data_IF_066079750238
#
_entry.id   IF_066079750238
#
_cell.length_a   1.000
_cell.length_b   1.000
_cell.length_c   1.000
_cell.angle_alpha   90.00
_cell.angle_beta   90.00
_cell.angle_gamma   90.00
#
_symmetry.space_group_name_H-M   'P 1'
#
loop_
_entity.id
_entity.type
_entity.pdbx_description
1 polymer ?
#
# COMPACT_ATOMS: atom_id res chain seq x y z
N UNK A 1 -1.87 10.52 18.04
CA UNK A 1 -3.27 11.15 17.54
C UNK A 1 -3.30 11.08 16.18
N UNK A 2 -3.00 10.98 14.87
CA UNK A 2 -3.40 11.00 14.02
C UNK A 2 -3.88 9.03 13.55
N UNK A 3 -2.91 8.45 13.89
CA UNK A 3 -3.34 6.96 14.07
C UNK A 3 -4.26 6.59 14.44
N UNK A 4 -4.77 7.32 15.69
CA UNK A 4 -6.20 7.18 16.52
C UNK A 4 -7.45 7.87 15.85
N UNK A 5 -7.06 9.43 15.41
CA UNK A 5 -7.79 9.54 14.22
C UNK A 5 -8.68 8.57 13.17
N UNK A 6 -7.58 7.99 12.31
CA UNK A 6 -8.24 6.96 11.64
C UNK A 6 -9.04 5.54 11.82
N UNK A 7 -8.68 5.39 13.07
CA UNK A 7 -9.31 4.54 13.71
C UNK A 7 -10.56 5.06 14.26
N UNK A 8 -10.52 5.54 14.66
CA UNK A 8 -12.47 6.30 15.18
C UNK A 8 -12.90 6.74 13.87
N UNK A 9 -12.06 7.21 12.79
CA UNK A 9 -13.40 7.01 11.40
C UNK A 9 -13.33 6.24 10.76
N UNK A 10 -12.54 4.90 10.77
CA UNK A 10 -12.91 4.03 10.48
C UNK A 10 -13.94 2.77 11.54
N UNK A 11 -14.01 3.31 12.32
CA UNK A 11 -15.44 2.47 13.31
C UNK A 11 -16.64 3.26 12.97
N UNK A 12 -16.57 4.52 12.81
CA UNK A 12 -17.85 4.99 12.24
C UNK A 12 -18.57 5.15 11.10
N UNK A 13 -17.40 5.54 10.10
CA UNK A 13 -17.69 5.36 8.73
C UNK A 13 -16.62 4.51 8.02
N UNK A 14 -16.96 3.06 7.90
CA UNK A 14 -15.97 2.12 7.36
C UNK A 14 -15.56 2.20 5.87
N UNK A 15 -16.99 2.17 5.48
CA UNK A 15 -16.51 3.01 3.70
C UNK A 15 -16.41 3.47 3.67
N UNK A 16 -16.57 5.18 3.99
CA UNK A 16 -15.45 6.26 3.32
C UNK A 16 -14.28 5.62 3.77
N UNK A 17 -13.42 5.31 4.60
CA UNK A 17 -12.30 5.43 5.47
C UNK A 17 -11.97 4.51 4.95
N UNK A 18 -12.71 3.27 4.39
CA UNK A 18 -11.94 1.81 3.05
C UNK A 18 -11.14 2.59 1.68
N UNK A 19 -12.43 3.67 0.94
CA UNK A 19 -12.69 4.05 -0.18
C UNK A 19 -11.03 5.16 -0.28
N UNK A 20 -11.02 5.98 1.04
CA UNK A 20 -10.15 6.93 1.10
C UNK A 20 -9.12 6.10 1.38
N UNK A 21 -8.82 5.12 2.05
CA UNK A 21 -7.30 4.22 2.54
C UNK A 21 -6.82 3.96 0.83
N UNK A 22 -7.77 3.05 -0.32
CA UNK A 22 -7.37 2.63 -1.13
C UNK A 22 -7.07 3.24 -1.80
N UNK A 23 -7.51 4.66 -1.83
CA UNK A 23 -6.83 6.16 -3.21
C UNK A 23 -5.44 6.31 -2.27
N UNK A 24 -5.70 6.41 -1.21
CA UNK A 24 -4.12 7.00 -0.73
C UNK A 24 -3.10 5.81 -0.80
N UNK A 25 -3.37 4.86 -0.91
CA UNK A 25 -2.55 3.14 -0.91
C UNK A 25 -2.22 3.67 -2.25
N UNK A 26 -2.97 3.49 -2.86
CA UNK A 26 -2.56 3.45 -4.57
C UNK A 26 -1.75 4.40 -4.89
N UNK A 27 -2.03 5.95 -4.66
CA UNK A 27 -0.61 7.03 -4.54
C UNK A 27 0.65 6.67 -4.62
N UNK A 28 0.33 6.15 -2.50
CA UNK A 28 1.58 5.94 -1.85
C UNK A 28 2.70 4.73 -3.18
N UNK A 29 2.13 3.31 -2.49
CA UNK A 29 2.39 2.54 -3.47
C UNK A 29 3.48 2.90 -4.90
N UNK A 30 2.36 3.46 -5.74
CA UNK A 30 2.87 3.64 -6.75
C UNK A 30 3.96 4.76 -6.70
N UNK A 31 3.94 5.91 -5.75
CA UNK A 31 4.90 6.58 -5.60
C UNK A 31 6.04 5.81 -5.08
N UNK A 32 6.26 5.23 -3.74
CA UNK A 32 7.29 4.73 -3.40
C UNK A 32 7.91 3.91 -4.38
N UNK A 33 6.76 2.83 -5.33
CA UNK A 33 7.53 1.82 -5.92
C UNK A 33 8.57 2.51 -7.06
N UNK A 34 8.12 3.70 -7.26
CA UNK A 34 8.78 4.66 -8.88
C UNK A 34 9.76 5.87 -8.53
N UNK A 35 9.55 6.33 -7.23
CA UNK A 35 10.26 7.53 -7.39
C UNK A 35 11.90 7.63 -7.40
N UNK A 36 12.37 6.68 -6.98
CA UNK A 36 13.90 6.92 -6.98
C UNK A 36 14.39 6.54 -8.49
N UNK A 37 13.59 5.88 -9.22
CA UNK A 37 14.11 6.22 -11.09
C UNK A 37 13.80 7.30 -11.72
N UNK A 38 12.86 8.43 -10.73
CA UNK A 38 12.80 9.60 -11.80
C UNK A 38 13.03 10.69 -11.17
N UNK A 39 13.86 11.80 -12.13
CA UNK A 39 14.68 12.58 -11.62
C UNK A 39 13.59 13.95 -11.47
N UNK A 40 13.11 14.14 -12.36
CA UNK A 40 11.79 15.40 -12.03
C UNK A 40 10.63 15.07 -11.70
N UNK A 41 10.10 15.41 -10.67
CA UNK A 41 8.28 15.56 -10.56
C UNK A 41 7.75 16.04 -10.98
N UNK A 42 7.05 16.30 -11.65
CA UNK A 42 5.88 16.88 -12.40
C UNK A 42 4.60 16.09 -12.29
N UNK A 43 3.10 17.21 -12.41
CA UNK A 43 1.83 16.75 -11.77
C UNK A 43 1.10 15.71 -12.68
N UNK A 44 1.86 15.13 -13.66
CA UNK A 44 1.66 14.51 -14.52
C UNK A 44 2.24 12.86 -14.15
N UNK A 45 3.52 13.31 -13.54
CA UNK A 45 4.08 11.35 -13.19
C UNK A 45 3.07 11.33 -11.54
N UNK A 46 2.69 12.18 -10.87
CA UNK A 46 2.37 11.85 -9.37
C UNK A 46 0.74 11.16 -9.96
N UNK A 47 0.10 11.75 -11.31
CA UNK A 47 -1.01 10.70 -11.56
C UNK A 47 -0.71 9.89 -11.96
N UNK A 48 0.36 9.51 -13.37
CA UNK A 48 1.25 8.05 -12.98
C UNK A 48 1.53 7.20 -11.89
N UNK A 49 1.86 7.67 -11.05
CA UNK A 49 2.14 6.97 -9.48
C UNK A 49 0.57 6.56 -9.54
N UNK A 50 -0.06 7.22 -9.06
CA UNK A 50 -1.16 6.94 -8.52
C UNK A 50 -1.80 5.98 -9.69
N UNK A 51 -1.95 5.91 -10.67
CA UNK A 51 -2.46 4.65 -12.04
C UNK A 51 -1.79 3.64 -11.54
N UNK A 52 -0.45 3.33 -11.86
CA UNK A 52 0.49 2.90 -11.41
C UNK A 52 0.31 1.47 -10.28
N UNK A 53 0.43 2.52 -8.96
CA UNK A 53 -0.37 1.82 -8.18
C UNK A 53 -1.46 1.46 -7.89
N UNK A 54 -2.78 1.87 -8.44
CA UNK A 54 -3.85 1.09 -8.56
C UNK A 54 -4.24 -0.17 -8.92
N UNK A 55 -3.29 -0.71 -9.29
CA UNK A 55 -2.90 -2.00 -9.93
C UNK A 55 -2.97 -3.05 -8.54
N UNK A 56 -2.43 -2.76 -7.60
CA UNK A 56 -2.14 -3.14 -5.94
C UNK A 56 -3.78 -3.43 -5.38
N UNK A 57 -4.77 -2.88 -6.55
CA UNK A 57 -6.00 -2.62 -5.73
C UNK A 57 -7.07 -3.75 -6.70
N UNK A 58 -6.56 -3.35 -7.59
CA UNK A 58 -7.07 -3.55 -9.05
C UNK A 58 -7.35 -5.15 -9.35
N UNK A 59 -6.02 -5.62 -9.52
CA UNK A 59 -6.00 -6.96 -9.63
C UNK A 59 -6.39 -8.25 -8.30
N UNK A 60 -6.26 -7.73 -7.21
CA UNK A 60 -7.09 -8.56 -6.43
C UNK A 60 -8.31 -8.90 -6.22
N UNK A 61 -9.83 -7.61 -6.71
CA UNK A 61 -10.28 -7.66 -7.39
C UNK A 61 -11.16 -7.46 -8.71
N UNK A 62 -9.91 -7.96 -9.52
CA UNK A 62 -10.19 -8.43 -10.89
C UNK A 62 -10.28 -10.24 -10.58
N UNK A 63 -9.02 -10.83 -10.40
CA UNK A 63 -8.81 -12.52 -10.54
C UNK A 63 -9.89 -13.12 -9.40
N UNK A 64 -10.16 -11.99 -7.98
CA UNK A 64 -10.51 -12.97 -6.70
C UNK A 64 -12.05 -11.64 -6.28
N UNK A 65 -13.18 -11.67 -6.91
CA UNK A 65 -14.00 -10.49 -6.89
C UNK A 65 -14.65 -10.58 -5.59
N UNK A 66 -15.04 -11.96 -5.54
CA UNK A 66 -15.88 -12.18 -4.22
C UNK A 66 -15.03 -12.47 -2.82
N UNK A 67 -13.52 -12.97 -3.23
CA UNK A 67 -13.03 -13.09 -1.71
C UNK A 67 -12.55 -11.96 -1.53
N UNK A 68 -12.38 -10.79 -2.30
CA UNK A 68 -12.32 -9.60 -2.05
C UNK A 68 -13.28 -8.80 -0.85
N UNK A 69 -14.18 -8.81 -2.27
CA UNK A 69 -15.32 -8.30 -1.06
C UNK A 69 -15.58 -8.87 0.17
N UNK A 70 -15.34 -10.45 0.11
CA UNK A 70 -15.63 -10.80 1.48
C UNK A 70 -14.24 -10.33 2.62
N UNK A 71 -13.19 -10.09 2.12
CA UNK A 71 -12.14 -9.29 3.06
C UNK A 71 -13.01 -7.91 3.58
N UNK A 72 -13.34 -7.18 2.76
CA UNK A 72 -14.05 -5.76 2.78
C UNK A 72 -15.22 -5.75 3.87
N UNK A 73 -15.15 -6.91 3.34
CA UNK A 73 -16.89 -6.88 4.86
C UNK A 73 -16.42 -7.44 6.20
N UNK A 74 -15.48 -8.26 6.32
CA UNK A 74 -14.67 -8.36 7.52
C UNK A 74 -13.60 -6.96 8.04
N UNK A 75 -13.83 -5.80 7.25
CA UNK A 75 -13.08 -4.95 7.71
C UNK A 75 -14.60 -4.05 8.25
N UNK A 76 -15.39 -4.50 8.75
CA UNK A 76 -16.47 -3.62 9.29
C UNK A 76 -17.39 -2.90 8.34
N UNK A 77 -17.05 -3.10 6.81
CA UNK A 77 -17.86 -2.23 6.15
C UNK A 77 -18.81 -3.07 5.82
N UNK A 78 -19.95 -2.75 6.13
CA UNK A 78 -21.74 -3.42 6.34
C UNK A 78 -22.61 -2.59 5.18
N UNK A 79 -22.30 -1.90 4.14
CA UNK A 79 -23.11 -1.19 3.05
C UNK A 79 -23.47 -1.99 1.44
N UNK A 80 -24.73 -2.43 1.87
CA UNK A 80 -25.23 -2.67 0.66
C UNK A 80 -25.54 -1.98 -0.80
N UNK A 81 -25.19 -0.62 -0.60
CA UNK A 81 -24.91 0.54 -1.74
C UNK A 81 -23.52 0.48 -1.96
N UNK A 82 -22.56 0.68 -1.35
CA UNK A 82 -21.55 0.38 -1.51
C UNK A 82 -20.72 -1.16 -2.66
N UNK A 83 -21.89 -2.32 -1.93
CA UNK A 83 -21.08 -3.39 -2.81
C UNK A 83 -21.95 -3.79 -3.81
N UNK A 84 -23.09 -3.16 -4.21
CA UNK A 84 -24.04 -2.75 -5.39
C UNK A 84 -23.43 -2.08 -6.71
N UNK A 85 -22.76 -0.96 -5.99
CA UNK A 85 -21.78 0.02 -6.75
C UNK A 85 -20.56 -0.85 -7.27
N UNK A 86 -20.01 -1.55 -6.44
CA UNK A 86 -18.88 -2.74 -6.80
C UNK A 86 -18.94 -3.59 -7.71
N UNK A 87 -20.19 -4.22 -7.69
CA UNK A 87 -20.81 -5.10 -8.77
C UNK A 87 -21.13 -4.88 -9.94
N UNK A 88 -21.64 -3.38 -9.92
CA UNK A 88 -22.22 -2.83 -11.06
C UNK A 88 -20.60 -2.19 -12.19
N UNK A 89 -19.65 -1.90 -11.15
CA UNK A 89 -18.48 -1.56 -11.71
C UNK A 89 -17.86 -3.09 -12.18
N UNK A 90 -17.90 -4.32 -11.64
CA UNK A 90 -17.34 -5.35 -12.35
C UNK A 90 -18.20 -5.42 -13.55
N UNK A 91 -19.40 -5.98 -13.53
CA UNK A 91 -20.13 -6.18 -14.43
C UNK A 91 -20.36 -5.14 -15.66
N UNK A 92 -19.55 -4.02 -15.46
CA UNK A 92 -19.30 -3.35 -16.85
C UNK A 92 -17.97 -3.20 -17.64
N UNK A 93 -17.19 -4.49 -16.75
CA UNK A 93 -16.01 -4.37 -16.77
C UNK A 93 -14.81 -3.14 -16.63
N UNK A 94 -15.23 -2.44 -15.78
CA UNK A 94 -14.64 -0.93 -15.63
C UNK A 94 -13.37 -1.28 -14.52
N UNK A 95 -12.94 -2.48 -14.01
CA UNK A 95 -11.88 -3.22 -13.33
C UNK A 95 -10.64 -3.82 -13.89
N UNK A 96 -11.35 -3.69 -15.30
CA UNK A 96 -10.51 -4.50 -16.44
C UNK A 96 -10.03 -3.10 -17.29
N UNK A 97 -10.59 -2.53 -17.52
CA UNK A 97 -10.41 -1.05 -18.15
C UNK A 97 -9.55 -0.17 -16.97
N UNK A 98 -9.44 0.17 -15.80
CA UNK A 98 -8.57 0.17 -14.77
C UNK A 98 -7.48 -0.50 -15.05
N UNK A 99 -6.84 -2.12 -14.84
CA UNK A 99 -5.74 -2.84 -15.47
C UNK A 99 -5.41 -2.05 -16.02
N UNK A 100 -6.64 -2.05 -17.32
CA UNK A 100 -5.69 -1.39 -18.94
C UNK A 100 -4.82 -0.43 -18.96
N UNK A 101 -5.39 0.91 -18.12
CA UNK A 101 -5.01 2.07 -17.77
C UNK A 101 -3.87 2.30 -16.70
N UNK A 102 -3.66 1.23 -15.80
CA UNK A 102 -2.41 0.78 -14.93
C UNK A 102 -1.21 0.46 -15.79
N UNK A 103 -1.60 -0.83 -16.84
CA UNK A 103 -0.69 -1.13 -17.88
C UNK A 103 0.10 -0.03 -18.61
N UNK A 104 -0.62 1.02 -19.24
CA UNK A 104 -0.18 1.82 -19.99
C UNK A 104 0.35 2.92 -19.26
N UNK A 105 0.12 3.04 -17.94
CA UNK A 105 1.16 4.37 -16.61
C UNK A 105 1.72 3.81 -16.70
N UNK A 106 2.32 2.16 -16.42
CA UNK A 106 3.16 1.74 -15.93
C UNK A 106 4.19 1.78 -17.20
N UNK A 107 3.78 1.21 -18.18
CA UNK A 107 4.73 1.40 -19.71
C UNK A 107 4.84 3.06 -19.85
N UNK A 108 4.15 4.17 -19.92
CA UNK A 108 4.75 5.33 -20.05
C UNK A 108 5.87 5.74 -19.24
N UNK A 109 5.82 5.12 -17.08
CA UNK A 109 6.95 5.73 -16.81
C UNK A 109 7.89 4.85 -16.84
N UNK A 110 8.00 3.71 -17.85
CA UNK A 110 9.32 2.63 -18.88
C UNK A 110 10.14 3.16 -19.37
N UNK A 111 9.08 4.23 -20.48
CA UNK A 111 9.54 4.59 -21.50
C UNK A 111 10.22 5.94 -20.97
N UNK A 112 9.75 6.89 -20.24
CA UNK A 112 10.02 8.50 -19.87
C UNK A 112 11.52 8.63 -20.06
N UNK A 113 12.08 7.52 -19.44
CA UNK A 113 13.61 7.96 -18.76
C UNK A 113 14.09 6.23 -18.94
N UNK A 114 14.22 5.62 -19.89
CA UNK A 114 14.89 4.78 -20.57
C UNK A 114 15.68 3.75 -19.99
N UNK A 115 16.47 3.26 -18.76
CA UNK A 115 17.74 3.05 -18.27
C UNK A 115 17.35 1.90 -17.79
N UNK A 116 18.09 0.97 -17.78
CA UNK A 116 18.47 -0.36 -17.29
C UNK A 116 17.96 -1.04 -15.61
N UNK A 117 17.56 0.03 -15.20
CA UNK A 117 16.77 0.35 -13.58
C UNK A 117 15.60 0.22 -13.49
N UNK A 118 15.36 0.59 -14.69
CA UNK A 118 13.50 0.90 -15.14
C UNK A 118 13.15 -0.39 -15.43
N UNK A 119 13.53 -1.16 -15.61
CA UNK A 119 13.22 -2.92 -15.71
C UNK A 119 12.46 -3.64 -14.64
N UNK A 120 12.77 -2.74 -13.44
CA UNK A 120 12.22 -3.29 -12.26
C UNK A 120 11.01 -2.69 -12.35
N UNK A 121 10.53 -1.50 -12.85
CA UNK A 121 8.83 -1.14 -13.02
C UNK A 121 8.16 -2.30 -13.64
N UNK A 122 8.56 -2.52 -14.64
CA UNK A 122 7.85 -4.01 -15.45
C UNK A 122 7.74 -5.25 -14.66
N UNK A 123 8.79 -5.58 -14.24
CA UNK A 123 9.00 -6.68 -13.09
C UNK A 123 7.66 -6.42 -11.97
N UNK A 124 7.61 -5.46 -11.34
CA UNK A 124 6.76 -5.02 -10.22
C UNK A 124 5.18 -5.58 -10.96
N UNK A 125 5.02 -4.98 -12.19
CA UNK A 125 3.82 -4.94 -12.79
C UNK A 125 3.16 -6.71 -13.31
N UNK A 126 4.40 -6.96 -13.51
CA UNK A 126 4.08 -8.46 -13.68
C UNK A 126 3.86 -9.22 -12.47
N UNK A 127 4.65 -9.00 -11.73
CA UNK A 127 4.28 -9.48 -10.65
C UNK A 127 3.48 -9.67 -9.78
N UNK A 128 3.08 -8.57 -9.78
CA UNK A 128 1.68 -8.41 -8.98
C UNK A 128 0.41 -9.05 -9.44
N UNK A 129 0.13 -8.97 -10.82
CA UNK A 129 -0.52 -9.67 -11.74
C UNK A 129 -0.38 -11.04 -11.50
N UNK A 130 0.73 -11.49 -11.68
CA UNK A 130 0.98 -13.20 -11.45
C UNK A 130 0.81 -13.51 -9.82
N UNK A 131 0.84 -12.85 -9.21
CA UNK A 131 0.50 -13.60 -7.91
C UNK A 131 -0.54 -13.27 -7.31
N UNK A 132 -1.44 -12.33 -8.08
CA UNK A 132 -3.11 -12.46 -7.91
C UNK A 132 -3.88 -13.14 -8.90
N UNK A 133 -3.21 -13.72 -10.01
CA UNK A 133 -3.55 -15.06 -10.62
C UNK A 133 -3.52 -15.99 -10.04
N UNK A 134 -2.23 -16.21 -8.98
CA UNK A 134 -2.02 -17.64 -8.27
C UNK A 134 -2.47 -17.98 -6.83
N UNK A 135 -2.47 -16.84 -6.48
CA UNK A 135 -2.68 -16.55 -5.36
C UNK A 135 -3.75 -15.70 -4.41
N UNK A 136 -4.18 -16.45 -2.99
CA UNK A 136 -5.62 -15.55 -2.66
C UNK A 136 -5.33 -14.16 -2.48
N UNK A 137 -6.22 -13.05 -2.51
CA UNK A 137 -5.77 -11.31 -2.50
C UNK A 137 -4.59 -10.98 -1.06
N UNK A 138 -5.15 -11.81 0.16
CA UNK A 138 -4.56 -12.20 1.23
C UNK A 138 -2.76 -12.12 1.11
N UNK A 139 -2.78 -13.33 0.59
CA UNK A 139 -1.52 -13.76 0.39
C UNK A 139 -0.83 -12.92 -0.81
N UNK A 140 -1.26 -12.72 -1.83
CA UNK A 140 -1.00 -11.97 -2.97
C UNK A 140 -0.20 -10.40 -2.34
N UNK A 141 -1.22 -9.89 -1.31
CA UNK A 141 -1.12 -8.38 -0.84
C UNK A 141 0.10 -8.77 0.17
N UNK A 142 -0.06 -9.63 0.62
CA UNK A 142 1.39 -10.07 2.22
C UNK A 142 2.35 -10.55 1.04
N UNK A 143 2.27 -10.65 0.08
CA UNK A 143 3.95 -11.57 -0.55
C UNK A 143 4.63 -9.76 -1.47
N UNK A 144 3.77 -9.49 -1.84
CA UNK A 144 3.85 -8.16 -2.66
C UNK A 144 4.59 -7.48 -1.30
N UNK A 145 3.54 -6.72 -0.43
CA UNK A 145 4.15 -5.78 0.83
C UNK A 145 5.05 -6.26 1.46
N UNK A 146 5.64 -7.75 1.45
CA UNK A 146 7.02 -7.66 2.24
C UNK A 146 7.97 -7.50 1.84
N UNK A 147 8.04 -8.65 0.67
CA UNK A 147 8.89 -8.87 -0.59
C UNK A 147 9.71 -7.70 -1.34
N UNK A 148 7.98 -6.80 -2.12
CA UNK A 148 8.71 -5.77 -3.30
C UNK A 148 8.67 -4.73 -2.47
N UNK A 149 7.41 -4.23 -1.85
CA UNK A 149 8.08 -3.12 -1.22
C UNK A 149 8.87 -2.55 -0.10
N UNK A 150 8.21 -3.33 0.65
CA UNK A 150 8.73 -2.88 2.46
C UNK A 150 10.70 -3.33 2.51
N UNK A 151 11.16 -4.86 1.59
CA UNK A 151 12.19 -4.85 1.36
C UNK A 151 13.21 -3.15 0.61
N UNK A 152 12.42 -3.19 -0.37
CA UNK A 152 12.51 -1.93 -1.35
C UNK A 152 13.20 -0.60 -0.39
N UNK A 153 11.98 -0.24 -0.03
CA UNK A 153 11.99 0.80 1.19
C UNK A 153 12.92 0.94 2.47
N UNK A 154 13.23 -0.60 3.09
CA UNK A 154 14.42 -0.63 3.64
C UNK A 154 15.64 -0.27 3.11
N UNK A 155 16.04 -1.20 2.43
CA UNK A 155 16.95 -0.77 1.48
C UNK A 155 17.52 0.46 1.34
N UNK A 156 16.42 1.23 0.43
CA UNK A 156 16.69 2.86 0.28
C UNK A 156 16.75 3.19 1.62
N UNK A 157 16.28 3.34 2.72
CA UNK A 157 16.77 3.78 4.04
C UNK A 157 17.89 3.53 4.51
N UNK A 158 18.14 2.12 4.59
CA UNK A 158 19.43 1.57 4.91
C UNK A 158 20.63 2.41 4.26
N UNK A 159 20.68 2.34 2.79
CA UNK A 159 21.55 3.74 1.70
C UNK A 159 21.64 5.26 2.22
N UNK A 160 20.51 5.91 2.43
CA UNK A 160 20.04 7.00 2.54
C UNK A 160 21.26 7.36 4.33
N UNK A 161 21.12 6.49 5.04
CA UNK A 161 21.48 6.55 6.04
C UNK A 161 23.34 5.96 6.45
N UNK A 162 23.86 5.74 5.38
CA UNK A 162 25.03 5.57 5.23
C UNK A 162 25.24 4.63 3.96
N UNK A 163 25.47 5.84 2.82
CA UNK A 163 25.43 4.48 1.52
C UNK A 163 26.84 4.46 1.28
N UNK A 164 28.14 4.86 1.96
CA UNK A 164 29.43 4.25 2.06
C UNK A 164 29.14 2.94 2.77
N UNK A 165 28.86 2.80 3.63
CA UNK A 165 28.96 1.85 4.32
C UNK A 165 27.87 0.94 4.82
N UNK A 166 27.21 0.12 3.96
CA UNK A 166 26.04 -0.93 4.04
C UNK A 166 25.81 -1.10 5.59
N UNK A 167 26.97 -1.93 5.91
CA UNK A 167 26.34 -2.44 7.20
C UNK A 167 26.91 -1.59 8.44
N UNK A 168 27.03 -0.56 8.53
CA UNK A 168 26.71 0.87 9.49
C UNK A 168 25.19 1.33 9.69
N UNK A 169 25.22 1.36 8.06
CA UNK A 169 23.55 2.01 7.66
C UNK A 169 22.70 0.84 8.08
N UNK A 170 22.63 -0.61 7.95
CA UNK A 170 21.54 -1.30 8.70
C UNK A 170 22.00 -1.24 10.09
N UNK A 171 23.23 -1.20 10.70
CA UNK A 171 23.09 -1.01 12.31
C UNK A 171 22.38 -0.03 12.71
N UNK A 172 22.31 1.22 12.04
CA UNK A 172 21.93 2.55 12.65
C UNK A 172 20.06 2.34 12.27
N UNK A 173 19.97 1.56 10.93
CA UNK A 173 18.63 0.80 11.01
C UNK A 173 18.12 -0.05 11.76
N UNK A 174 18.25 -0.91 12.25
CA UNK A 174 18.01 -2.07 13.54
C UNK A 174 17.89 -0.70 14.35
N UNK A 175 18.95 -0.28 14.88
CA UNK A 175 19.02 0.72 16.26
C UNK A 175 17.43 1.09 16.08
N UNK A 176 17.39 2.27 15.26
CA UNK A 176 16.06 3.31 15.43
C UNK A 176 14.76 2.69 14.91
N UNK A 177 15.05 1.66 14.04
CA UNK A 177 12.98 0.79 13.53
C UNK A 177 12.91 -0.44 14.96
N UNK A 178 14.25 -1.41 15.51
CA UNK A 178 13.47 -2.48 16.41
C UNK A 178 12.72 -1.33 17.78
N UNK A 179 13.18 -0.90 18.15
CA UNK A 179 12.11 0.07 19.16
C UNK A 179 10.56 -0.12 19.15
N UNK A 180 10.36 0.46 17.91
CA UNK A 180 9.30 1.46 17.48
C UNK A 180 8.37 0.10 16.47
N UNK A 181 8.84 -1.21 16.03
CA UNK A 181 8.61 -2.38 15.31
C UNK A 181 8.14 -3.03 16.67
N UNK A 182 9.16 -2.91 18.26
CA UNK A 182 8.47 -3.83 19.38
C UNK A 182 7.00 -3.39 19.53
N UNK A 183 7.04 -2.08 19.59
CA UNK A 183 5.92 -1.05 20.00
C UNK A 183 4.92 -1.36 19.50
N UNK A 184 4.88 -1.34 18.31
CA UNK A 184 3.53 -1.52 17.08
C UNK A 184 3.55 -2.95 16.94
N UNK A 185 4.18 -4.08 17.26
CA UNK A 185 4.00 -5.40 17.41
C UNK A 185 3.04 -5.66 18.95
N UNK A 186 3.77 -5.38 19.88
CA UNK A 186 3.04 -5.63 21.13
C UNK A 186 1.43 -4.85 21.27
N UNK A 187 1.36 -3.14 20.21
CA UNK A 187 -0.22 -3.10 20.33
C UNK A 187 -1.04 -3.75 19.67
N UNK A 188 -0.52 -4.62 18.29
CA UNK A 188 -1.22 -5.13 17.71
C UNK A 188 -2.01 -6.75 18.49
N UNK A 189 -0.55 -7.17 19.07
CA UNK A 189 -1.11 -8.33 19.89
C UNK A 189 -1.92 -7.79 21.01
N UNK A 190 -2.31 -6.95 21.65
CA UNK A 190 -3.14 -6.41 22.46
C UNK A 190 -4.23 -6.27 21.62
N UNK A 191 -3.91 -5.50 20.56
CA UNK A 191 -5.84 -5.17 19.65
C UNK A 191 -5.81 -6.88 19.36
N UNK A 192 -5.24 -7.76 19.21
CA UNK A 192 -5.84 -8.66 18.44
C UNK A 192 -6.52 -9.48 19.82
N UNK A 193 -5.53 -9.77 20.87
CA UNK A 193 -6.38 -10.22 21.62
C UNK A 193 -8.12 -9.85 22.29
N UNK A 194 -8.03 -8.20 22.41
CA UNK A 194 -9.20 -7.61 22.78
C UNK A 194 -10.43 -8.03 21.58
N UNK A 195 -10.07 -7.79 20.34
CA UNK A 195 -11.20 -8.57 19.28
C UNK A 195 -11.36 -9.62 19.64
N UNK A 196 -10.42 -10.40 20.05
CA UNK A 196 -10.82 -12.28 19.65
C UNK A 196 -11.75 -12.83 20.53
N UNK A 197 -12.35 -11.08 21.52
CA UNK A 197 -13.35 -11.79 22.54
C UNK A 197 -14.87 -11.51 21.87
N UNK A 198 -14.29 -10.48 20.81
CA UNK A 198 -15.99 -10.31 19.96
C UNK A 198 -16.02 -10.88 18.34
N UNK A 199 -15.05 -11.43 17.76
CA UNK A 199 -14.72 -11.71 16.58
C UNK A 199 -14.03 -12.89 16.76
N UNK A 200 -13.98 -13.83 15.50
CA UNK A 200 -13.21 -15.11 15.18
C UNK A 200 -11.86 -14.76 15.45
N UNK A 201 -10.78 -15.42 15.32
CA UNK A 201 -9.82 -15.52 15.33
C UNK A 201 -8.90 -14.53 13.90
N UNK A 202 -9.59 -15.07 13.05
CA UNK A 202 -8.96 -15.20 11.51
C UNK A 202 -9.93 -13.73 11.28
N UNK A 203 -11.11 -13.10 11.42
CA UNK A 203 -11.36 -11.89 11.07
C UNK A 203 -10.61 -10.89 11.94
N UNK A 204 -10.54 -10.88 13.48
CA UNK A 204 -9.44 -10.35 14.24
C UNK A 204 -8.01 -10.17 13.76
N UNK A 205 -7.41 -11.00 13.58
CA UNK A 205 -6.24 -11.06 12.38
C UNK A 205 -6.64 -9.74 11.35
N UNK A 206 -7.06 -10.07 10.55
CA UNK A 206 -7.52 -9.47 9.38
C UNK A 206 -7.95 -8.05 9.31
N UNK A 207 -8.93 -7.83 10.67
CA UNK A 207 -9.24 -6.46 10.81
C UNK A 207 -7.52 -5.51 11.69
N UNK A 208 -6.32 -5.96 12.33
CA UNK A 208 -5.44 -5.72 13.10
C UNK A 208 -4.61 -5.24 11.87
N UNK A 209 -4.75 -6.27 11.06
CA UNK A 209 -3.62 -5.91 9.62
C UNK A 209 -4.09 -4.97 9.11
N UNK A 210 -4.95 -4.71 8.17
CA UNK A 210 -5.21 -4.52 7.36
C UNK A 210 -5.62 -2.12 7.91
N UNK A 211 -6.47 -2.28 9.51
CA UNK A 211 -7.43 -1.09 9.79
C UNK A 211 -5.98 -0.76 10.85
N UNK A 212 -4.94 -1.28 10.97
CA UNK A 212 -3.57 -1.05 11.40
C UNK A 212 -2.47 -0.45 10.79
N UNK A 213 -2.43 -0.97 9.61
CA UNK A 213 -1.90 -0.58 7.90
C UNK A 213 -2.40 0.52 7.87
N UNK A 214 -3.35 0.72 7.68
CA UNK A 214 -4.22 1.79 6.82
C UNK A 214 -4.02 3.09 8.21
N UNK A 215 -4.46 2.89 9.43
CA UNK A 215 -3.67 4.14 10.65
C UNK A 215 -2.49 4.17 10.81
N UNK A 216 -1.61 3.77 10.26
CA UNK A 216 0.28 3.63 10.48
C UNK A 216 0.52 4.45 8.82
N UNK A 217 -0.22 4.36 7.46
CA UNK A 217 -0.23 4.85 6.31
C UNK A 217 -0.11 5.85 6.22
N UNK A 218 -1.17 6.81 7.47
CA UNK A 218 -2.15 8.38 6.91
C UNK A 218 -0.80 8.44 7.29
N UNK A 219 0.27 8.43 9.20
CA UNK A 219 0.72 9.15 9.46
C UNK A 219 2.28 9.52 8.84
N UNK A 220 2.22 7.67 8.37
CA UNK A 220 4.09 8.27 7.40
C UNK A 220 3.94 8.93 6.18
N UNK A 221 2.90 8.69 5.40
CA UNK A 221 2.88 9.57 4.06
C UNK A 221 2.88 11.05 4.48
N UNK A 222 2.20 11.90 5.87
CA UNK A 222 2.33 13.27 6.54
C UNK A 222 3.57 13.54 6.27
N UNK A 223 4.41 12.47 7.04
CA UNK A 223 5.38 12.74 7.80
C UNK A 223 6.61 12.79 6.20
N UNK A 224 6.48 11.97 5.72
CA UNK A 224 7.44 11.98 4.53
C UNK A 224 6.99 13.20 3.68
N UNK A 225 5.79 13.64 3.34
CA UNK A 225 5.79 14.68 2.94
C UNK A 225 6.30 16.17 3.63
N UNK A 226 6.10 16.07 5.08
CA UNK A 226 6.64 17.10 6.00
C UNK A 226 7.89 17.59 5.35
N UNK A 227 8.93 16.16 5.74
CA UNK A 227 10.46 15.58 4.84
C UNK A 227 10.99 16.51 3.85
N UNK A 228 10.10 15.57 2.92
CA UNK A 228 10.13 16.29 1.55
C UNK A 228 10.18 18.12 1.13
N UNK A 229 9.06 18.49 1.93
CA UNK A 229 8.66 20.49 1.45
C UNK A 229 9.77 20.93 2.64
N UNK A 230 10.21 20.32 3.70
CA UNK A 230 11.00 21.02 4.73
C UNK A 230 12.70 21.23 3.69
N UNK A 231 13.11 20.04 2.54
CA UNK A 231 14.35 19.93 2.03
C UNK A 231 14.14 20.89 0.71
N UNK A 232 13.31 20.94 0.17
CA UNK A 232 12.61 21.59 -0.72
C UNK A 232 12.83 23.45 -0.29
N UNK A 233 12.87 23.56 0.55
CA UNK A 233 12.99 24.80 1.43
C UNK A 233 14.23 25.09 1.40
N UNK A 234 15.13 24.68 1.58
CA UNK A 234 16.74 24.53 2.29
C UNK A 234 17.48 24.81 1.50
N UNK A 235 17.42 24.27 -0.02
CA UNK A 235 18.00 24.31 -1.45
C UNK A 235 17.31 25.33 -2.37
#
# INVERSE_FOLDING_TARGET
LIASIVIVFWILIPSISLIIFLFVASYHFGKEDTQFLIINETFSIQILYFLKGSLIILAPIFFHFDETISLFKLLLVDNENFYSSLGYIENNKLILLGIIISSIASIILFVKEFNFKNLTIFFDYFSILILNYYLSPVVAFTAYFCFLHSIRHSISLIDELDGDNIKNGLKIFIKKALPLTILTASFCLICLYLLNYKFDFNSSIIKVIFIGLASLTFPHILLEYLIEKNEKQRN
#
